data_IF_951418204669
#
_entry.id   IF_951418204669
#
_cell.length_a   1.000
_cell.length_b   1.000
_cell.length_c   1.000
_cell.angle_alpha   90.00
_cell.angle_beta   90.00
_cell.angle_gamma   90.00
#
_symmetry.space_group_name_H-M   'P 1'
#
loop_
_entity.id
_entity.type
_entity.pdbx_description
1 polymer ?
#
# COMPACT_ATOMS: atom_id res chain seq x y z
N UNK A 1 16.87 0.16 -9.48
CA UNK A 1 16.83 1.29 -8.53
C UNK A 1 15.64 1.46 -8.22
N UNK A 2 15.02 1.40 -6.48
CA UNK A 2 13.86 1.62 -5.90
C UNK A 2 13.47 3.11 -6.38
N UNK A 3 12.04 2.90 -6.93
CA UNK A 3 11.26 4.35 -7.69
C UNK A 3 11.03 5.08 -6.29
N UNK A 4 11.96 6.33 -6.48
CA UNK A 4 11.89 7.33 -5.01
C UNK A 4 10.67 7.87 -5.25
N UNK A 5 9.67 7.86 -6.38
CA UNK A 5 8.48 8.30 -6.69
C UNK A 5 7.50 7.61 -6.29
N UNK A 6 7.63 6.92 -5.75
CA UNK A 6 6.32 6.12 -5.39
C UNK A 6 5.34 6.36 -4.25
N UNK A 7 3.88 6.61 -4.67
CA UNK A 7 3.25 7.62 -3.17
C UNK A 7 2.89 5.96 -2.53
N UNK A 8 3.40 6.52 -1.58
CA UNK A 8 2.36 5.25 -0.23
C UNK A 8 1.77 5.81 0.69
N UNK A 9 0.68 5.30 0.86
CA UNK A 9 -0.47 5.72 1.81
C UNK A 9 0.15 4.63 3.19
N UNK A 10 -0.02 4.93 4.21
CA UNK A 10 -0.30 3.85 5.53
C UNK A 10 -1.78 4.61 6.20
N UNK A 11 -2.15 3.38 6.01
CA UNK A 11 -3.64 3.07 7.32
C UNK A 11 -3.25 2.59 8.71
N UNK A 12 -3.00 3.20 9.12
CA UNK A 12 -3.31 2.62 10.73
C UNK A 12 -4.21 3.62 12.18
N UNK A 13 -4.80 2.82 12.73
CA UNK A 13 -5.76 3.56 13.96
C UNK A 13 -4.30 3.78 14.73
N UNK A 14 -3.42 2.82 14.86
CA UNK A 14 -1.94 2.91 16.01
C UNK A 14 -1.00 3.43 15.42
N UNK A 15 -0.81 5.11 15.92
CA UNK A 15 0.33 5.59 15.61
C UNK A 15 1.84 5.51 15.19
N UNK A 16 1.96 4.43 16.35
CA UNK A 16 3.19 3.81 16.55
C UNK A 16 3.29 3.19 15.49
N UNK A 17 2.60 2.46 14.82
CA UNK A 17 2.79 1.17 14.02
C UNK A 17 2.94 2.08 12.33
N UNK A 18 1.96 3.02 12.31
CA UNK A 18 2.24 4.35 11.17
C UNK A 18 4.02 4.24 11.37
N UNK A 19 4.05 5.36 12.44
CA UNK A 19 5.66 5.38 12.44
C UNK A 19 6.67 4.67 12.21
N UNK A 20 6.30 3.52 12.87
CA UNK A 20 7.20 2.25 12.69
C UNK A 20 7.60 1.79 11.29
N UNK A 21 6.21 1.46 10.32
CA UNK A 21 6.15 1.15 9.00
C UNK A 21 7.13 1.97 7.96
N UNK A 22 6.63 3.52 8.67
CA UNK A 22 7.19 4.82 7.64
C UNK A 22 8.66 4.90 7.97
N UNK A 23 9.47 4.24 9.07
CA UNK A 23 10.70 4.11 9.32
C UNK A 23 11.11 3.01 8.20
N UNK A 24 10.56 1.73 8.35
CA UNK A 24 11.28 0.90 7.31
C UNK A 24 11.40 0.98 5.83
N UNK A 25 9.85 2.49 5.77
CA UNK A 25 10.16 2.95 3.96
C UNK A 25 11.12 3.72 3.97
N UNK A 26 11.29 4.59 4.62
CA UNK A 26 12.28 5.43 4.46
C UNK A 26 13.83 4.44 4.59
N UNK A 27 13.75 4.04 5.34
CA UNK A 27 15.20 3.04 5.09
C UNK A 27 15.49 2.23 3.89
N UNK A 28 14.33 1.99 3.41
CA UNK A 28 14.57 1.51 1.89
C UNK A 28 14.57 2.44 1.02
N UNK A 29 14.67 3.51 1.46
CA UNK A 29 14.97 4.82 0.46
C UNK A 29 13.47 5.76 -0.58
N UNK A 30 12.30 5.55 0.48
CA UNK A 30 11.02 5.67 0.09
C UNK A 30 10.67 6.86 0.75
N UNK A 31 10.57 7.91 0.52
CA UNK A 31 10.60 8.98 1.06
C UNK A 31 9.02 10.31 0.93
N UNK A 32 8.18 9.31 0.10
CA UNK A 32 6.76 9.96 -0.22
C UNK A 32 5.62 9.03 0.18
N UNK A 33 5.73 8.96 1.92
CA UNK A 33 4.33 8.30 2.89
C UNK A 33 3.85 9.10 3.51
N UNK A 34 2.48 8.72 3.15
CA UNK A 34 1.51 9.50 3.97
C UNK A 34 0.80 8.78 5.04
N UNK A 35 0.69 9.06 6.13
CA UNK A 35 0.11 8.13 7.20
C UNK A 35 -1.06 8.44 7.49
N UNK A 36 -2.20 7.68 7.60
CA UNK A 36 -3.81 8.09 8.23
C UNK A 36 -3.84 7.08 9.17
N UNK A 37 -4.85 7.85 9.85
CA UNK A 37 -5.17 7.19 11.20
C UNK A 37 -6.69 6.39 10.91
N UNK A 38 -7.87 6.72 10.23
CA UNK A 38 -9.47 6.35 9.79
C UNK A 38 -9.05 6.21 8.11
N UNK A 39 -10.21 5.27 8.03
CA UNK A 39 -10.72 4.96 6.62
C UNK A 39 -11.40 6.18 6.28
N UNK A 40 -12.09 7.12 6.96
CA UNK A 40 -12.71 8.38 6.29
C UNK A 40 -11.36 9.52 5.91
N UNK A 41 -10.09 9.16 6.42
CA UNK A 41 -9.47 10.35 5.58
C UNK A 41 -8.80 9.29 4.92
N UNK A 42 -8.67 8.00 4.74
CA UNK A 42 -8.30 7.26 3.78
C UNK A 42 -9.17 7.34 2.07
N UNK A 43 -10.08 7.03 2.58
CA UNK A 43 -10.90 7.00 1.46
C UNK A 43 -11.27 8.34 0.39
N UNK A 44 -11.19 9.78 0.94
CA UNK A 44 -10.97 11.08 0.01
C UNK A 44 -9.74 11.16 -0.56
N UNK A 45 -8.70 10.26 0.22
CA UNK A 45 -7.44 10.37 -0.95
C UNK A 45 -7.24 9.18 -1.67
N UNK A 46 -8.10 8.18 -1.85
CA UNK A 46 -8.31 7.27 -2.93
C UNK A 46 -8.92 8.04 -3.80
N UNK A 47 -10.47 8.12 -3.51
CA UNK A 47 -11.24 8.67 -4.79
C UNK A 47 -10.65 10.05 -5.18
N UNK A 48 -10.05 10.84 -4.25
CA UNK A 48 -10.13 12.56 -4.80
C UNK A 48 -8.85 12.52 -4.98
N UNK A 49 -7.87 11.39 -5.01
CA UNK A 49 -6.17 11.78 -5.31
C UNK A 49 -6.12 12.16 -6.60
N UNK A 50 -5.46 12.96 -7.20
CA UNK A 50 -5.50 13.75 -8.07
C UNK A 50 -4.30 12.71 -8.83
N UNK A 51 -3.45 11.65 -8.24
CA UNK A 51 -2.47 11.05 -8.78
C UNK A 51 -3.08 9.50 -8.77
N UNK A 52 -2.81 8.24 -8.86
CA UNK A 52 -2.67 6.57 -8.56
C UNK A 52 -1.73 6.50 -7.44
N UNK A 53 -2.51 5.57 -6.19
CA UNK A 53 -1.30 5.74 -5.08
C UNK A 53 -0.84 4.60 -5.56
N UNK A 54 0.71 3.95 -5.37
CA UNK A 54 1.37 3.14 -5.60
C UNK A 54 1.04 1.68 -5.01
N UNK A 55 0.81 1.85 -3.79
CA UNK A 55 0.96 1.46 -2.59
C UNK A 55 0.22 1.71 -1.45
N UNK A 56 -0.82 0.97 -1.15
CA UNK A 56 -1.31 1.33 0.53
C UNK A 56 -1.35 0.29 1.29
N UNK A 57 -0.93 0.42 2.89
CA UNK A 57 -1.06 -0.03 3.44
C UNK A 57 -2.09 0.17 4.34
N UNK A 58 -2.86 -0.99 4.86
CA UNK A 58 -3.88 -0.93 5.62
C UNK A 58 -3.83 -2.10 6.99
N UNK A 59 -4.01 -1.69 7.81
CA UNK A 59 -4.14 -3.02 9.22
C UNK A 59 -6.13 -2.94 9.20
N UNK A 60 -5.94 -4.48 8.52
CA UNK A 60 -7.17 -5.58 8.47
C UNK A 60 -8.04 -5.18 9.63
N UNK A 61 -7.40 -4.65 11.07
CA UNK A 61 -8.69 -4.37 12.16
C UNK A 61 -8.89 -2.74 12.41
N UNK A 62 -8.33 -2.23 11.23
CA UNK A 62 -9.28 -1.59 10.84
C UNK A 62 -10.80 -1.31 9.74
N UNK A 63 -10.60 -2.57 9.41
CA UNK A 63 -11.97 -2.84 8.35
C UNK A 63 -13.18 -2.59 9.59
N UNK A 64 -14.31 -1.80 9.06
CA UNK A 64 -15.33 -1.63 9.94
C UNK A 64 -16.15 -2.45 9.57
N UNK A 65 -17.33 -2.97 10.82
CA UNK A 65 -18.16 -3.81 9.99
C UNK A 65 -19.26 -3.39 8.78
N UNK A 66 -18.73 -3.95 7.93
CA UNK A 66 -19.77 -4.00 6.50
C UNK A 66 -18.58 -3.44 5.56
N UNK A 67 -17.15 -2.89 5.04
CA UNK A 67 -16.26 -2.23 4.55
C UNK A 67 -15.50 -3.11 4.50
N UNK A 68 -15.57 -4.51 3.45
CA UNK A 68 -14.63 -5.64 3.16
C UNK A 68 -13.09 -4.71 2.48
N UNK A 69 -12.40 -4.09 2.80
CA UNK A 69 -11.10 -3.92 1.91
C UNK A 69 -10.68 -4.37 0.81
N UNK A 70 -10.61 -5.59 0.96
CA UNK A 70 -10.43 -6.21 0.13
C UNK A 70 -10.85 -6.00 -1.34
N UNK A 71 -12.13 -6.22 -1.32
CA UNK A 71 -13.31 -5.49 -2.60
C UNK A 71 -12.57 -4.10 -3.20
N UNK A 72 -12.65 -3.27 -2.10
CA UNK A 72 -12.70 -1.66 -2.45
C UNK A 72 -11.60 -1.45 -2.97
N UNK A 73 -10.40 -2.31 -2.31
CA UNK A 73 -9.60 -2.04 -3.22
C UNK A 73 -8.79 -3.05 -4.79
N UNK A 74 -10.08 -3.93 -4.72
CA UNK A 74 -9.97 -4.57 -5.74
C UNK A 74 -10.19 -4.01 -6.90
N UNK A 75 -11.34 -2.85 -6.52
CA UNK A 75 -12.05 -2.79 -7.37
C UNK A 75 -11.78 -1.09 -7.79
N UNK A 76 -11.20 -0.89 -6.91
CA UNK A 76 -10.09 0.72 -6.79
C UNK A 76 -9.27 0.34 -7.72
N UNK A 77 -9.26 1.47 -9.14
CA UNK A 77 -8.23 1.50 -10.35
C UNK A 77 -7.44 2.68 -10.17
N UNK A 78 -7.69 3.43 -9.09
CA UNK A 78 -6.58 4.46 -8.27
C UNK A 78 -5.82 3.83 -7.68
N UNK A 79 -5.84 2.44 -6.93
CA UNK A 79 -5.03 1.72 -5.98
C UNK A 79 -4.33 1.02 -6.78
N UNK A 80 -2.74 1.03 -7.00
CA UNK A 80 -1.90 -0.07 -7.69
C UNK A 80 -1.53 -0.94 -7.11
N UNK A 81 -1.69 -1.09 -5.99
CA UNK A 81 -1.31 -1.87 -4.93
C UNK A 81 -1.83 -1.71 -3.32
N UNK A 82 -2.23 -2.73 -3.03
CA UNK A 82 -2.97 -2.73 -1.24
C UNK A 82 -2.62 -3.89 -0.59
N UNK A 83 -1.60 -3.22 0.55
CA UNK A 83 -1.53 -4.75 1.53
C UNK A 83 -2.16 -4.58 2.66
N UNK A 84 -2.99 -5.63 3.23
CA UNK A 84 -3.92 -5.45 4.30
C UNK A 84 -2.87 -6.63 5.11
N UNK A 85 -2.73 -5.95 6.50
CA UNK A 85 -1.72 -6.91 7.33
C UNK A 85 -2.66 -6.70 8.78
N UNK A 86 -2.15 -7.76 9.77
CA UNK A 86 -2.93 -8.27 10.76
C UNK A 86 -4.61 -8.42 10.45
N UNK A 87 -5.06 -8.97 9.07
CA UNK A 87 -6.34 -9.74 9.20
C UNK A 87 -6.41 -10.86 9.66
N UNK A 88 -7.08 -10.85 10.23
CA UNK A 88 -7.66 -12.62 11.00
C UNK A 88 -8.89 -13.19 10.51
N UNK A 89 -9.83 -12.54 9.96
CA UNK A 89 -10.74 -12.89 9.34
C UNK A 89 -10.44 -13.88 8.06
N UNK A 90 -9.62 -13.62 7.55
CA UNK A 90 -9.14 -14.97 6.35
C UNK A 90 -8.41 -15.87 6.60
N UNK A 91 -8.53 -17.60 6.18
CA UNK A 91 -7.93 -18.28 7.10
C UNK A 91 -6.44 -18.85 6.20
N UNK A 92 -6.21 -17.34 5.09
CA UNK A 92 -4.85 -18.12 4.14
C UNK A 92 -4.73 -16.28 3.72
N UNK A 93 -3.19 -16.18 3.44
CA UNK A 93 -2.71 -14.95 2.70
C UNK A 93 -3.07 -15.10 1.32
N UNK A 94 -3.97 -14.22 1.29
CA UNK A 94 -4.89 -14.12 0.05
C UNK A 94 -4.03 -13.50 -0.72
N UNK A 95 -4.17 -13.60 -2.25
CA UNK A 95 -3.70 -12.17 -3.37
C UNK A 95 -4.73 -12.37 -4.02
N UNK A 96 -5.75 -11.47 -4.47
CA UNK A 96 -6.43 -10.63 -5.02
C UNK A 96 -6.18 -9.93 -5.85
N UNK A 97 -6.00 -10.00 -7.30
CA UNK A 97 -5.51 -9.15 -8.13
C UNK A 97 -4.26 -8.23 -7.85
N UNK A 98 -4.70 -7.13 -7.12
CA UNK A 98 -3.59 -6.37 -6.72
C UNK A 98 -3.43 -6.32 -5.46
N UNK A 99 -4.07 -6.57 -4.28
CA UNK A 99 -4.42 -7.00 -3.18
C UNK A 99 -3.54 -7.91 -2.53
N UNK A 100 -3.12 -7.84 -1.68
CA UNK A 100 -2.44 -8.99 -0.83
C UNK A 100 -2.93 -8.66 0.95
N UNK A 101 -2.99 -9.96 1.55
CA UNK A 101 -3.29 -10.04 2.46
C UNK A 101 -2.45 -11.05 3.14
N UNK A 102 -1.93 -10.35 4.91
CA UNK A 102 -1.51 -10.96 5.55
C UNK A 102 -1.49 -10.73 6.96
N UNK A 103 -1.36 -11.99 7.57
CA UNK A 103 -2.08 -12.33 9.04
C UNK A 103 -0.99 -11.59 9.54
N UNK A 104 0.22 -11.28 9.50
CA UNK A 104 1.42 -10.90 10.28
C UNK A 104 0.71 -9.61 10.96
N UNK A 105 0.91 -9.07 11.85
CA UNK A 105 0.46 -8.13 12.81
C UNK A 105 1.01 -6.85 12.19
N UNK A 106 2.32 -6.80 11.89
CA UNK A 106 3.28 -5.35 11.77
C UNK A 106 4.08 -6.25 10.73
N UNK A 107 4.01 -5.61 9.51
CA UNK A 107 5.21 -5.94 8.63
C UNK A 107 6.49 -5.69 8.96
N UNK A 108 7.64 -6.58 8.76
CA UNK A 108 8.83 -6.50 9.24
C UNK A 108 9.89 -6.12 7.73
N UNK A 109 11.21 -5.59 8.00
CA UNK A 109 11.70 -5.37 6.80
C UNK A 109 12.24 -6.06 5.32
N UNK A 110 12.00 -7.59 5.91
CA UNK A 110 11.86 -8.40 4.92
C UNK A 110 10.53 -7.99 3.75
N UNK A 111 9.37 -8.49 4.77
CA UNK A 111 8.22 -8.70 4.22
C UNK A 111 7.99 -6.99 3.57
N UNK A 112 8.40 -6.04 3.75
CA UNK A 112 8.09 -4.86 3.10
C UNK A 112 9.42 -4.82 1.52
N UNK A 113 10.14 -5.03 1.98
CA UNK A 113 11.30 -5.37 0.64
C UNK A 113 10.89 -6.43 -0.17
N UNK A 114 10.37 -7.58 0.41
CA UNK A 114 9.32 -8.65 -0.40
C UNK A 114 8.29 -7.60 -1.34
N UNK A 115 7.46 -6.80 -1.10
CA UNK A 115 6.62 -6.28 -1.16
C UNK A 115 6.56 -5.20 -2.25
N UNK A 116 7.69 -4.42 -2.02
CA UNK A 116 8.17 -3.58 -2.75
C UNK A 116 9.20 -3.74 -4.20
N UNK A 117 9.80 -5.49 -3.87
CA UNK A 117 10.12 -5.53 -5.35
C UNK A 117 9.03 -5.91 -6.41
N UNK A 118 7.75 -6.57 -5.73
CA UNK A 118 6.82 -7.09 -6.46
C UNK A 118 6.19 -5.23 -7.50
N UNK A 119 5.76 -4.26 -5.90
CA UNK A 119 5.60 -3.12 -6.65
C UNK A 119 6.25 -2.54 -7.74
N UNK A 120 8.24 -2.13 -7.69
CA UNK A 120 9.08 -2.09 -8.44
C UNK A 120 8.89 -2.77 -9.99
N UNK A 121 8.38 -3.96 -10.01
CA UNK A 121 8.55 -4.95 -11.27
C UNK A 121 7.41 -4.52 -11.89
N UNK A 122 6.30 -3.66 -11.71
CA UNK A 122 5.36 -3.39 -12.14
C UNK A 122 5.13 -1.78 -12.61
N UNK A 123 6.18 -1.23 -12.08
CA UNK A 123 6.57 -0.31 -13.20
C UNK A 123 7.23 -0.55 -14.23
N UNK A 124 6.74 0.09 -15.76
CA UNK A 124 7.21 -0.20 -16.85
C UNK A 124 8.25 0.54 -16.55
N UNK A 125 9.69 0.40 -17.04
CA UNK A 125 10.42 1.43 -16.85
C UNK A 125 10.11 2.34 -18.29
N UNK A 126 9.35 3.67 -17.91
CA UNK A 126 9.19 4.41 -18.42
C UNK A 126 10.51 5.14 -18.83
N UNK A 127 10.99 4.42 -19.84
CA UNK A 127 12.39 5.23 -20.50
C UNK A 127 11.49 5.02 -21.93
N UNK A 128 10.57 6.20 -21.85
CA UNK A 128 10.25 6.65 -23.52
C UNK A 128 11.60 7.74 -23.92
N UNK A 129 11.95 6.71 -24.38
CA UNK A 129 13.09 7.42 -25.65
C UNK A 129 12.10 7.70 -26.59
N UNK A 130 11.82 8.66 -26.59
CA UNK A 130 11.03 9.84 -27.50
C UNK A 130 12.37 10.03 -28.59
N UNK A 131 12.46 9.13 -29.59
CA UNK A 131 13.72 9.15 -30.60
C UNK A 131 13.40 10.04 -31.07
N UNK A 132 14.07 11.39 -31.30
CA UNK A 132 13.55 12.31 -32.24
C UNK A 132 13.78 11.78 -33.67
N UNK A 133 13.33 12.50 -34.49
CA UNK A 133 13.42 12.33 -35.97
C UNK A 133 12.69 13.57 -36.32
#
# INVERSE_FOLDING_TARGET
MPNKSLRILIADAQHFNRLRIERLFNQLGYFRVAPVQSLDELLPLVEYGCEPLDLVLINGAMASEGLDLLSFFADNPQVHHAFIFNEQQTPLPLVAGNVQVSRTALPDLVCITQLMSAVDRRLPFVGTVISVR
#
